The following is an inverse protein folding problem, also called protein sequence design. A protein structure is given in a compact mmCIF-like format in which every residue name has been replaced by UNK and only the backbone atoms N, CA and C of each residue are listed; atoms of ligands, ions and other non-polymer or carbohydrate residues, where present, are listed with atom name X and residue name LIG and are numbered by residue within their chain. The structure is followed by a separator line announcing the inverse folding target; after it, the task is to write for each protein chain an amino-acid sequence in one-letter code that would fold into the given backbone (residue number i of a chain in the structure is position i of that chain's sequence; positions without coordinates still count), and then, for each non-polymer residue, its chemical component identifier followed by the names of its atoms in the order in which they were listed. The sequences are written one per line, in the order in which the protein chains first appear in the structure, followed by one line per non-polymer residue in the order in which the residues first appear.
data_IF_457721034413
#
_entry.id   IF_457721034413
#
_cell.length_a   1.000
_cell.length_b   1.000
_cell.length_c   1.000
_cell.angle_alpha   90.00
_cell.angle_beta   90.00
_cell.angle_gamma   90.00
#
_symmetry.space_group_name_H-M   'P 1'
#
loop_
_entity.id
_entity.type
_entity.pdbx_description
1 polymer ?
#
# COMPACT_ATOMS: atom_id res chain seq x y z
N UNK A 1 29.27 55.54 27.62
CA UNK A 1 28.15 54.70 28.26
C UNK A 1 27.42 54.97 27.06
N UNK A 2 26.69 53.86 26.17
CA UNK A 2 25.84 54.63 25.42
C UNK A 2 25.01 53.30 25.37
N UNK A 3 23.15 53.41 25.47
CA UNK A 3 22.45 52.20 25.46
C UNK A 3 21.97 51.98 24.15
N UNK A 4 22.62 51.11 23.39
CA UNK A 4 21.68 50.89 22.09
C UNK A 4 20.04 50.53 22.38
N UNK A 5 19.38 51.16 22.01
CA UNK A 5 17.89 50.85 21.66
C UNK A 5 17.63 50.15 20.91
N UNK A 6 16.96 49.24 21.35
CA UNK A 6 16.58 47.88 20.75
C UNK A 6 15.35 48.56 19.62
N UNK A 7 15.14 48.64 18.23
CA UNK A 7 13.98 48.59 17.72
C UNK A 7 12.81 47.60 17.44
N UNK A 8 11.77 47.78 18.40
CA UNK A 8 10.72 47.29 18.24
C UNK A 8 9.88 47.16 17.00
N UNK A 9 9.85 46.04 15.64
CA UNK A 9 9.07 46.29 14.64
C UNK A 9 8.03 45.99 14.51
N UNK A 10 6.89 46.66 13.72
CA UNK A 10 5.51 47.23 13.91
C UNK A 10 4.99 46.45 12.73
N UNK A 11 5.24 45.48 12.30
CA UNK A 11 4.67 44.51 11.60
C UNK A 11 3.65 43.14 12.01
N UNK A 12 3.86 42.57 12.85
CA UNK A 12 3.48 41.91 13.64
C UNK A 12 2.11 41.33 14.09
N UNK A 13 1.14 42.38 13.54
CA UNK A 13 -0.32 42.51 14.83
C UNK A 13 -1.51 41.69 13.44
N UNK A 14 -0.76 41.52 11.96
CA UNK A 14 -1.97 40.85 11.11
C UNK A 14 -1.70 39.34 11.23
N UNK A 15 -0.40 39.16 10.99
CA UNK A 15 -0.14 37.63 11.50
C UNK A 15 -0.76 36.87 13.13
N UNK A 16 -0.39 37.42 13.90
CA UNK A 16 -0.63 37.21 15.43
C UNK A 16 -2.38 36.78 15.30
N UNK A 17 -3.07 37.96 15.04
CA UNK A 17 -4.51 37.65 14.63
C UNK A 17 -4.99 36.34 14.12
N UNK A 18 -3.98 36.26 12.88
CA UNK A 18 -4.63 34.71 11.98
C UNK A 18 -4.18 33.38 12.87
N UNK A 19 -2.73 33.86 13.88
CA UNK A 19 -2.52 32.64 14.50
C UNK A 19 -3.18 32.03 16.13
N UNK A 20 -3.90 33.76 15.90
CA UNK A 20 -4.97 33.21 17.37
C UNK A 20 -6.38 32.14 16.94
N UNK A 21 -6.72 32.80 15.83
CA UNK A 21 -7.99 31.98 15.40
C UNK A 21 -7.34 30.86 14.97
N UNK A 22 -6.17 30.17 14.28
CA UNK A 22 -6.18 29.04 13.86
C UNK A 22 -5.51 28.18 15.24
N UNK A 23 -4.87 28.43 16.31
CA UNK A 23 -4.58 27.43 17.36
C UNK A 23 -4.62 28.14 18.64
N UNK A 24 -6.05 27.76 19.33
CA UNK A 24 -6.69 28.32 20.92
C UNK A 24 -5.57 27.73 22.09
N UNK A 25 -4.86 28.40 22.56
CA UNK A 25 -3.88 28.26 23.66
C UNK A 25 -3.86 29.37 24.50
N UNK A 26 -4.44 29.39 25.76
CA UNK A 26 -3.63 29.06 26.92
C UNK A 26 -3.68 30.53 27.71
N UNK A 27 -4.17 31.82 27.92
CA UNK A 27 -4.46 32.14 29.25
C UNK A 27 -5.43 32.86 30.35
N UNK A 28 -5.70 32.41 31.29
CA UNK A 28 -5.99 32.95 32.37
C UNK A 28 -7.78 32.67 32.66
N UNK A 29 -7.99 31.51 33.50
CA UNK A 29 -9.51 31.24 34.98
C UNK A 29 -10.91 31.17 34.28
N UNK A 30 -10.90 30.59 34.94
CA UNK A 30 -12.21 30.21 35.57
C UNK A 30 -13.86 30.07 34.90
N UNK A 31 -14.33 29.31 34.51
CA UNK A 31 -15.34 29.33 34.13
C UNK A 31 -15.99 27.71 34.23
N UNK A 32 -16.94 27.08 35.19
CA UNK A 32 -17.28 25.66 35.60
C UNK A 32 -18.49 25.69 34.32
N UNK A 33 -19.01 25.10 33.17
CA UNK A 33 -20.04 24.71 32.34
C UNK A 33 -20.04 23.31 32.01
N UNK A 34 -20.56 22.13 32.30
CA UNK A 34 -20.12 20.93 31.81
C UNK A 34 -21.29 20.97 30.54
N UNK A 35 -20.95 20.78 29.18
CA UNK A 35 -20.92 20.24 27.85
C UNK A 35 -20.32 19.44 27.22
N UNK A 36 -20.97 18.27 27.03
CA UNK A 36 -20.45 16.72 26.68
C UNK A 36 -20.28 17.17 25.36
N UNK A 37 -19.20 16.36 24.53
CA UNK A 37 -18.59 16.50 23.46
C UNK A 37 -18.89 15.13 22.85
N UNK A 38 -19.02 15.37 21.16
CA UNK A 38 -19.56 14.47 20.12
C UNK A 38 -18.82 14.85 19.35
N UNK A 39 -17.82 15.58 18.90
CA UNK A 39 -17.08 15.54 17.54
C UNK A 39 -15.04 15.76 17.61
N UNK A 40 -14.47 14.18 17.52
CA UNK A 40 -13.35 14.32 17.49
C UNK A 40 -12.42 15.57 16.75
N UNK A 41 -11.53 16.40 17.81
CA UNK A 41 -10.72 17.41 17.18
C UNK A 41 -10.36 17.31 15.88
N UNK A 42 -9.89 16.85 15.21
CA UNK A 42 -9.62 16.09 13.76
C UNK A 42 -10.50 17.10 13.11
N UNK A 43 -11.87 16.41 13.30
CA UNK A 43 -12.73 17.47 11.98
C UNK A 43 -12.98 19.30 12.45
N UNK A 44 -12.47 19.47 13.37
CA UNK A 44 -12.73 21.20 13.56
C UNK A 44 -11.90 21.21 13.85
N UNK A 45 -10.53 21.61 13.53
CA UNK A 45 -8.96 22.47 13.41
C UNK A 45 -9.02 22.80 11.58
N UNK A 46 -9.05 21.33 10.58
CA UNK A 46 -9.32 21.72 9.14
C UNK A 46 -10.67 22.30 8.60
N UNK A 47 -11.83 22.39 9.71
CA UNK A 47 -12.85 23.21 9.09
C UNK A 47 -12.71 24.73 9.74
N UNK A 48 -11.94 25.15 10.95
CA UNK A 48 -11.80 26.55 11.18
C UNK A 48 -10.76 26.75 10.46
N UNK A 49 -9.51 26.10 9.62
CA UNK A 49 -8.61 26.74 8.70
C UNK A 49 -9.38 26.66 7.70
N UNK A 50 -9.95 26.04 7.04
CA UNK A 50 -10.89 26.16 5.47
C UNK A 50 -11.98 27.11 6.21
N UNK A 51 -12.58 27.27 7.03
CA UNK A 51 -13.44 28.51 7.08
C UNK A 51 -12.86 29.84 7.23
N UNK A 52 -11.31 30.03 7.91
CA UNK A 52 -10.96 31.57 8.16
C UNK A 52 -10.20 31.63 6.51
N UNK A 53 -9.90 30.72 6.08
CA UNK A 53 -9.35 30.89 4.41
C UNK A 53 -10.83 31.59 3.63
N UNK A 54 -11.95 31.31 3.49
CA UNK A 54 -12.83 31.76 3.26
C UNK A 54 -13.10 33.03 3.96
N UNK A 55 -13.35 33.43 4.64
CA UNK A 55 -13.62 34.66 5.62
C UNK A 55 -12.35 35.68 5.76
N UNK A 56 -11.02 35.21 5.58
CA UNK A 56 -10.00 36.30 5.14
C UNK A 56 -10.20 36.88 3.80
N UNK A 57 -10.16 38.35 3.63
CA UNK A 57 -10.20 39.01 2.55
C UNK A 57 -8.89 38.63 1.95
N UNK A 58 -8.51 38.97 0.65
CA UNK A 58 -7.11 38.14 -0.07
C UNK A 58 -6.16 39.10 0.32
N UNK A 59 -6.45 40.69 0.35
CA UNK A 59 -5.27 41.56 1.13
C UNK A 59 -4.58 41.41 2.40
N UNK A 60 -5.14 40.43 3.11
CA UNK A 60 -4.72 39.91 4.50
C UNK A 60 -3.98 37.86 4.64
N UNK A 61 -4.11 37.66 3.01
CA UNK A 61 -2.90 36.69 3.11
C UNK A 61 -1.20 36.91 2.93
N UNK A 62 -0.80 36.27 4.08
CA UNK A 62 0.54 36.42 4.01
C UNK A 62 1.04 36.14 2.48
N UNK A 63 1.83 36.68 1.93
CA UNK A 63 3.14 36.57 0.88
C UNK A 63 3.70 35.04 0.94
N UNK A 64 3.54 34.60 -0.36
CA UNK A 64 4.79 33.55 0.29
C UNK A 64 6.39 34.09 0.89
N UNK A 65 6.50 35.22 0.50
CA UNK A 65 8.07 35.76 1.27
C UNK A 65 7.51 36.12 2.50
N UNK A 66 6.68 36.24 2.76
CA UNK A 66 6.23 36.51 4.87
C UNK A 66 6.28 35.42 5.37
N UNK A 67 5.83 34.18 4.27
CA UNK A 67 5.70 33.11 4.92
C UNK A 67 6.85 32.52 5.32
N UNK A 68 7.76 32.73 4.26
CA UNK A 68 9.70 32.37 4.21
C UNK A 68 10.30 32.61 5.17
N UNK A 69 9.91 34.34 5.52
CA UNK A 69 10.89 34.90 6.35
C UNK A 69 10.22 34.19 7.52
N UNK A 70 9.17 34.28 7.83
CA UNK A 70 8.52 33.89 9.35
C UNK A 70 9.07 32.36 9.91
N UNK A 71 8.85 31.57 8.77
CA UNK A 71 9.71 30.08 8.79
C UNK A 71 11.11 30.11 9.28
N UNK A 72 11.63 31.05 8.35
CA UNK A 72 13.17 31.12 8.87
C UNK A 72 13.53 31.39 10.42
N UNK A 73 12.59 32.27 10.24
CA UNK A 73 13.14 32.70 12.23
C UNK A 73 12.14 32.09 13.24
N UNK A 74 11.42 31.35 12.98
CA UNK A 74 10.90 29.90 13.41
C UNK A 74 11.99 28.62 13.73
N UNK A 75 12.54 28.69 12.53
CA UNK A 75 13.64 27.51 12.53
C UNK A 75 14.79 28.36 13.31
N UNK A 76 15.29 29.27 13.21
CA UNK A 76 16.01 30.19 14.01
C UNK A 76 16.12 29.71 15.32
N UNK A 77 14.73 29.98 15.77
CA UNK A 77 14.52 29.43 17.51
C UNK A 77 14.32 27.87 17.53
N UNK A 78 14.24 27.04 17.07
CA UNK A 78 14.07 25.11 16.89
C UNK A 78 15.35 24.94 17.55
N UNK A 79 16.52 25.88 16.64
CA UNK A 79 17.87 25.53 16.30
C UNK A 79 18.16 25.84 18.07
N UNK A 80 17.81 27.05 19.31
CA UNK A 80 17.85 27.63 20.56
C UNK A 80 17.17 26.88 21.80
N UNK A 81 15.92 25.99 20.72
CA UNK A 81 15.18 25.25 21.76
C UNK A 81 15.78 24.36 23.40
N UNK A 82 15.71 24.54 24.44
CA UNK A 82 15.96 24.13 25.65
C UNK A 82 15.97 23.02 26.05
N UNK A 83 14.65 22.80 25.69
CA UNK A 83 14.02 20.88 25.58
C UNK A 83 13.10 21.06 24.53
N UNK A 84 13.18 19.36 24.93
CA UNK A 84 12.14 18.65 24.11
C UNK A 84 10.91 19.10 23.70
N UNK A 85 10.39 19.85 24.50
CA UNK A 85 8.41 19.56 24.56
C UNK A 85 8.85 21.44 23.93
N UNK A 86 9.70 22.43 24.23
CA UNK A 86 9.40 22.97 23.80
C UNK A 86 9.90 23.28 21.96
N UNK A 87 10.78 22.19 21.78
CA UNK A 87 11.03 22.51 20.58
C UNK A 87 9.83 21.77 19.55
N UNK A 88 9.15 20.82 20.46
CA UNK A 88 8.34 20.44 19.71
C UNK A 88 6.74 21.46 19.44
N UNK A 89 6.74 21.85 20.79
CA UNK A 89 5.64 23.22 20.41
C UNK A 89 6.08 24.12 19.29
N UNK A 90 7.23 24.72 19.40
CA UNK A 90 7.47 25.25 18.23
C UNK A 90 7.54 24.62 16.86
N UNK A 91 8.07 23.17 16.87
CA UNK A 91 7.71 22.68 15.26
C UNK A 91 6.46 22.56 14.82
N UNK A 92 5.45 22.79 15.92
CA UNK A 92 4.40 22.75 15.79
C UNK A 92 3.38 24.12 15.14
N UNK A 93 4.23 25.20 15.92
CA UNK A 93 4.05 26.02 14.88
C UNK A 93 4.11 26.66 13.68
N UNK A 94 5.57 26.09 13.50
CA UNK A 94 6.34 25.66 12.19
C UNK A 94 5.08 25.09 11.32
N UNK A 95 5.14 23.98 11.74
CA UNK A 95 4.00 23.19 10.92
C UNK A 95 3.04 23.48 10.24
N UNK A 96 2.40 24.22 11.07
CA UNK A 96 1.05 25.31 10.76
C UNK A 96 0.87 25.69 10.08
N UNK A 97 2.21 27.01 9.95
CA UNK A 97 2.67 27.81 9.14
C UNK A 97 3.20 27.11 7.52
N UNK A 98 4.12 26.04 8.03
CA UNK A 98 4.44 25.39 6.62
C UNK A 98 3.20 25.08 5.50
N UNK A 99 1.84 24.90 6.42
CA UNK A 99 0.58 24.30 4.75
C UNK A 99 0.29 25.49 4.49
N UNK A 100 0.64 26.64 4.77
CA UNK A 100 0.05 27.52 4.28
C UNK A 100 1.07 27.83 2.62
N UNK A 101 2.03 26.62 2.35
CA UNK A 101 2.93 26.68 1.48
C UNK A 101 2.00 25.87 0.50
N UNK A 102 2.99 26.01 -1.04
CA UNK A 102 2.64 24.72 -1.94
C UNK A 102 2.95 23.65 -1.83
N UNK A 103 2.68 22.22 -1.97
CA UNK A 103 2.94 20.95 -1.65
C UNK A 103 4.35 20.41 -2.30
N UNK A 104 5.29 21.31 -3.10
CA UNK A 104 6.45 21.15 -3.38
C UNK A 104 7.35 22.17 -2.24
N UNK A 105 6.85 23.75 -2.18
CA UNK A 105 7.64 24.06 -1.39
C UNK A 105 7.59 23.48 0.05
N UNK A 106 6.87 23.15 0.56
CA UNK A 106 6.61 22.28 2.05
C UNK A 106 7.92 21.43 2.05
N UNK A 107 7.91 20.65 1.09
CA UNK A 107 9.33 19.65 0.90
C UNK A 107 10.72 20.51 1.31
N UNK A 108 10.45 21.39 0.44
CA UNK A 108 12.20 21.95 0.47
C UNK A 108 12.06 22.72 2.40
N UNK A 109 11.35 23.25 2.55
CA UNK A 109 11.08 23.55 3.87
C UNK A 109 11.71 22.76 4.90
N UNK A 110 10.85 21.89 4.83
CA UNK A 110 10.91 20.94 6.21
C UNK A 110 12.38 20.17 5.87
N UNK A 111 12.74 19.50 4.84
CA UNK A 111 14.52 19.15 4.45
C UNK A 111 15.52 20.20 4.88
N UNK A 112 15.12 21.52 4.90
CA UNK A 112 15.54 22.76 5.69
C UNK A 112 15.97 22.44 7.04
N UNK A 113 14.40 22.43 7.49
CA UNK A 113 14.69 22.41 9.45
C UNK A 113 14.70 20.97 9.46
N UNK A 114 14.88 19.56 8.84
CA UNK A 114 15.60 18.67 9.47
C UNK A 114 16.79 18.41 9.59
N UNK A 115 17.64 19.61 8.12
CA UNK A 115 18.89 19.40 8.15
C UNK A 115 19.75 20.13 9.30
N UNK A 116 19.30 20.96 9.74
CA UNK A 116 19.57 21.68 11.27
C UNK A 116 19.14 21.10 12.35
N UNK A 117 18.53 20.22 12.33
CA UNK A 117 17.72 19.38 13.82
C UNK A 117 18.90 18.03 13.82
N UNK A 118 20.05 18.34 14.57
CA UNK A 118 21.06 17.73 15.23
C UNK A 118 20.29 17.46 16.06
N UNK A 119 19.69 15.79 16.34
CA UNK A 119 19.76 15.24 17.77
C UNK A 119 20.59 15.24 18.63
N UNK A 120 20.47 16.50 19.40
CA UNK A 120 21.03 16.00 21.01
C UNK A 120 21.12 14.84 21.59
N UNK A 121 21.65 14.10 22.29
CA UNK A 121 21.62 12.59 22.67
C UNK A 121 20.39 12.37 23.85
N UNK A 122 19.62 12.93 23.89
CA UNK A 122 18.83 12.98 25.55
C UNK A 122 17.52 12.63 25.20
N UNK A 123 16.67 12.88 24.14
CA UNK A 123 15.02 12.88 23.70
C UNK A 123 14.60 12.63 22.23
N UNK A 124 15.81 12.66 21.31
CA UNK A 124 15.38 12.67 19.60
C UNK A 124 14.54 11.42 19.42
N UNK A 125 14.41 10.54 19.93
CA UNK A 125 13.18 9.42 19.69
C UNK A 125 11.44 9.81 20.08
N UNK A 126 11.48 10.67 20.91
CA UNK A 126 10.18 11.37 21.69
C UNK A 126 10.06 12.61 20.66
N UNK A 127 10.86 13.17 20.23
CA UNK A 127 10.77 14.95 19.45
C UNK A 127 9.96 13.78 18.20
N UNK A 128 10.93 13.00 17.81
CA UNK A 128 10.45 12.42 16.40
C UNK A 128 9.41 11.62 16.14
N UNK A 129 9.01 11.44 17.19
CA UNK A 129 7.42 10.58 17.49
C UNK A 129 6.11 11.63 17.24
N UNK A 130 6.25 12.92 18.23
CA UNK A 130 5.55 13.87 18.17
C UNK A 130 5.75 14.94 17.11
N UNK A 131 6.79 15.20 16.19
CA UNK A 131 6.70 15.42 15.05
C UNK A 131 5.75 14.42 14.14
N UNK A 132 6.04 13.14 14.06
CA UNK A 132 5.77 12.42 13.63
C UNK A 132 4.06 12.49 13.55
N UNK A 133 3.38 12.23 14.25
CA UNK A 133 2.31 12.59 15.20
C UNK A 133 1.55 13.81 14.59
N UNK A 134 2.28 14.97 14.83
CA UNK A 134 1.31 16.00 14.40
C UNK A 134 1.65 16.36 12.77
N UNK A 135 2.86 15.76 12.52
CA UNK A 135 2.39 15.29 10.58
C UNK A 135 1.75 15.09 9.84
N UNK A 136 1.09 13.56 10.71
CA UNK A 136 0.08 12.92 10.32
C UNK A 136 -1.62 13.72 10.18
N UNK A 137 -1.60 14.14 11.45
CA UNK A 137 -2.52 15.22 11.83
C UNK A 137 -3.05 16.35 10.98
N UNK A 138 -1.54 16.96 10.48
CA UNK A 138 -1.98 17.74 9.52
C UNK A 138 -2.16 17.46 7.72
N UNK A 139 -1.95 16.32 8.08
CA UNK A 139 -2.09 15.50 6.39
C UNK A 139 -0.66 16.09 5.49
N UNK A 140 0.42 15.73 6.00
CA UNK A 140 1.08 16.36 5.46
C UNK A 140 1.59 15.13 4.07
N UNK A 141 2.11 15.27 3.56
CA UNK A 141 2.58 13.87 1.77
C UNK A 141 3.23 12.89 2.63
N UNK A 142 2.24 11.52 2.78
CA UNK A 142 3.62 10.77 3.50
C UNK A 142 4.47 10.56 2.78
N UNK A 143 5.25 10.67 1.51
CA UNK A 143 6.43 10.55 1.17
C UNK A 143 7.27 11.28 1.41
N UNK A 144 7.16 12.61 1.96
CA UNK A 144 7.73 13.66 2.27
C UNK A 144 8.50 13.05 3.84
N UNK A 145 7.47 12.51 4.68
CA UNK A 145 7.69 11.96 6.15
C UNK A 145 8.65 10.75 6.18
N UNK A 146 8.13 9.55 4.93
CA UNK A 146 8.94 8.50 4.98
C UNK A 146 10.29 9.14 4.54
N UNK A 147 10.81 10.05 3.88
CA UNK A 147 12.19 10.68 3.24
C UNK A 147 12.86 11.09 4.46
N UNK A 148 12.63 11.74 5.42
CA UNK A 148 12.89 12.23 6.47
C UNK A 148 13.36 11.16 7.91
N UNK A 149 11.93 10.68 7.83
CA UNK A 149 12.59 9.41 8.91
C UNK A 149 13.85 8.67 8.14
N UNK A 150 13.65 8.47 7.03
CA UNK A 150 14.84 7.61 6.03
C UNK A 150 16.53 8.44 5.97
N UNK A 151 16.01 10.06 6.36
CA UNK A 151 17.66 10.63 6.32
C UNK A 151 18.31 9.88 7.95
N UNK A 152 19.88 9.93 7.71
CA UNK A 152 20.74 9.70 8.08
C UNK A 152 20.61 10.43 9.54
N UNK A 153 20.96 10.32 10.88
CA UNK A 153 21.19 11.15 11.88
C UNK A 153 19.38 11.42 12.52
N UNK A 154 18.28 10.85 11.56
CA UNK A 154 16.61 10.94 12.70
C UNK A 154 16.85 9.69 13.28
N UNK A 155 16.65 9.98 15.13
CA UNK A 155 16.81 9.40 15.89
C UNK A 155 15.09 8.60 16.05
N UNK A 156 15.11 7.20 15.29
CA UNK A 156 13.83 6.41 15.94
C UNK A 156 13.62 5.92 17.00
N UNK A 157 12.24 5.79 17.88
CA UNK A 157 12.48 4.86 18.86
C UNK A 157 12.75 3.49 18.88
N UNK A 158 13.21 2.82 19.39
CA UNK A 158 13.65 1.52 19.40
C UNK A 158 12.31 0.42 19.51
N UNK A 159 12.59 -0.28 18.16
CA UNK A 159 11.76 -1.52 18.29
C UNK A 159 11.22 -2.05 18.93
N UNK A 160 10.08 -2.73 19.89
CA UNK A 160 9.66 -3.18 20.63
C UNK A 160 9.45 -2.47 21.80
N UNK A 161 9.83 -1.55 21.71
CA UNK A 161 9.32 -0.39 23.29
C UNK A 161 7.73 0.12 22.71
N UNK A 162 7.19 0.93 23.87
CA UNK A 162 5.91 1.82 23.73
C UNK A 162 5.82 2.69 22.34
N UNK A 163 6.79 3.35 22.15
CA UNK A 163 7.06 4.19 21.98
C UNK A 163 7.54 3.94 20.05
N UNK A 164 8.33 2.56 19.81
CA UNK A 164 8.69 2.21 18.51
C UNK A 164 7.17 1.45 18.24
N UNK A 165 6.24 0.85 18.90
CA UNK A 165 5.22 0.48 18.63
C UNK A 165 4.21 1.26 18.00
N UNK A 166 4.21 2.48 18.98
CA UNK A 166 3.52 3.72 17.84
C UNK A 166 3.96 4.16 17.07
N UNK A 167 5.54 4.28 16.75
CA UNK A 167 6.04 4.90 15.50
C UNK A 167 5.14 3.71 13.99
N UNK A 168 5.56 2.30 14.43
CA UNK A 168 4.97 1.47 13.38
C UNK A 168 3.43 1.54 12.93
N UNK A 169 2.72 1.77 14.63
CA UNK A 169 0.89 2.19 13.76
C UNK A 169 1.15 3.53 13.08
N UNK A 170 1.49 4.57 13.33
CA UNK A 170 1.83 6.13 12.38
C UNK A 170 2.49 5.40 11.29
N UNK A 171 3.80 4.91 11.16
CA UNK A 171 4.05 4.18 9.76
C UNK A 171 2.81 3.97 8.91
N UNK A 172 1.99 1.97 9.70
CA UNK A 172 0.93 1.81 9.26
C UNK A 172 -0.28 2.53 8.31
N UNK A 173 -0.48 3.83 9.02
CA UNK A 173 -1.66 4.70 8.40
C UNK A 173 -0.80 5.29 7.33
N UNK A 174 0.07 5.99 7.46
CA UNK A 174 0.82 6.89 6.32
C UNK A 174 0.48 5.54 4.79
N UNK A 175 1.17 4.67 5.37
CA UNK A 175 1.12 3.70 3.96
C UNK A 175 -0.36 3.00 3.65
N UNK A 176 -1.29 3.37 4.68
CA UNK A 176 -2.87 2.87 4.14
C UNK A 176 -3.51 3.82 3.39
N UNK A 177 -3.20 5.15 3.65
CA UNK A 177 -3.77 6.78 3.24
C UNK A 177 -2.55 6.39 1.48
N UNK A 178 -1.32 6.63 1.67
CA UNK A 178 -1.06 6.31 -0.02
C UNK A 178 -1.43 5.42 -0.79
N UNK A 179 -2.03 4.18 -0.43
CA UNK A 179 -2.68 2.87 -1.14
C UNK A 179 -3.79 3.88 -2.12
N UNK A 180 -4.31 4.82 -1.38
CA UNK A 180 -5.18 5.05 -2.24
C UNK A 180 -4.66 6.71 -3.58
N UNK A 181 -3.73 6.78 -3.27
CA UNK A 181 -3.14 8.28 -3.75
C UNK A 181 -2.07 7.40 -5.34
N UNK A 182 -1.46 6.49 -5.31
CA UNK A 182 -1.06 6.01 -6.61
C UNK A 182 0.26 5.75 -7.11
N UNK A 183 1.50 6.34 -6.12
CA UNK A 183 3.18 5.93 -6.57
C UNK A 183 3.78 5.01 -5.60
N UNK A 184 4.48 4.05 -5.73
CA UNK A 184 5.27 3.51 -4.27
C UNK A 184 6.37 4.50 -3.71
N UNK A 185 6.58 3.99 -3.23
CA UNK A 185 7.83 4.86 -2.17
C UNK A 185 9.09 4.33 -1.72
N UNK A 186 9.14 3.45 -3.37
CA UNK A 186 10.54 2.77 -3.77
C UNK A 186 12.20 2.79 -2.94
N UNK A 187 12.51 3.36 -2.92
CA UNK A 187 13.93 3.72 -1.87
C UNK A 187 13.87 4.03 -0.45
N UNK A 188 12.74 4.99 -0.05
CA UNK A 188 13.26 5.49 1.26
C UNK A 188 12.73 4.72 2.10
N UNK A 189 11.51 4.13 1.17
CA UNK A 189 10.46 2.84 2.73
C UNK A 189 11.82 1.84 2.88
N UNK A 190 12.30 1.44 2.10
CA UNK A 190 13.50 0.63 2.11
C UNK A 190 14.42 0.64 3.13
N UNK A 191 15.42 2.28 2.96
CA UNK A 191 16.02 2.88 4.07
C UNK A 191 15.42 2.58 5.12
N UNK A 192 14.45 3.19 5.42
CA UNK A 192 13.41 3.72 6.42
C UNK A 192 13.23 2.26 7.03
N UNK A 193 13.02 1.08 6.51
CA UNK A 193 12.87 -0.84 6.99
C UNK A 193 14.02 -1.27 7.62
N UNK A 194 15.23 -0.73 6.62
CA UNK A 194 16.72 -1.23 6.89
C UNK A 194 16.65 -0.22 8.32
N UNK A 195 16.71 0.43 8.47
CA UNK A 195 16.98 1.31 10.11
C UNK A 195 16.12 0.82 10.91
N UNK A 196 15.01 0.29 11.10
CA UNK A 196 13.91 -0.34 12.01
C UNK A 196 14.07 -1.56 12.05
N UNK A 197 15.04 -2.06 11.44
CA UNK A 197 15.21 -3.56 11.17
C UNK A 197 16.76 -4.27 11.80
N UNK A 198 17.51 -3.25 11.33
CA UNK A 198 18.87 -3.62 12.03
C UNK A 198 18.83 -3.81 13.70
N UNK A 199 18.06 -2.85 14.69
CA UNK A 199 17.96 -3.11 16.11
C UNK A 199 17.05 -4.69 15.65
N UNK A 200 16.55 -5.02 15.10
CA UNK A 200 15.38 -6.75 15.87
C UNK A 200 16.16 -7.48 15.30
N UNK A 201 17.27 -7.31 14.84
CA UNK A 201 18.35 -8.45 14.39
C UNK A 201 19.56 -8.78 15.86
N UNK A 202 19.38 -7.74 16.77
CA UNK A 202 19.80 -7.80 18.36
C UNK A 202 18.93 -8.81 18.45
N UNK A 203 18.88 -9.93 19.26
CA UNK A 203 17.78 -10.98 19.77
C UNK A 203 17.09 -10.54 20.94
N UNK A 204 17.34 -9.29 21.72
CA UNK A 204 16.84 -8.75 22.88
C UNK A 204 15.69 -7.86 23.12
N UNK A 205 15.26 -7.42 21.67
CA UNK A 205 13.70 -6.63 21.45
C UNK A 205 12.32 -7.34 20.89
N UNK A 206 12.78 -8.19 20.39
CA UNK A 206 11.31 -9.01 19.36
C UNK A 206 10.49 -9.15 20.13
N UNK A 207 9.33 -9.10 20.38
CA UNK A 207 8.59 -9.36 20.93
C UNK A 207 7.43 -9.76 19.72
N UNK A 208 6.01 -10.69 19.97
CA UNK A 208 5.23 -11.35 18.68
C UNK A 208 4.22 -10.08 18.08
N UNK A 209 3.98 -9.06 18.42
CA UNK A 209 3.44 -7.78 18.42
C UNK A 209 4.13 -7.04 17.68
N UNK A 210 5.22 -7.25 18.12
CA UNK A 210 6.29 -5.88 17.22
C UNK A 210 6.64 -6.55 15.67
N UNK A 211 6.49 -7.79 15.65
CA UNK A 211 7.02 -8.90 15.08
C UNK A 211 5.50 -8.68 13.85
N UNK A 212 4.66 -8.97 14.49
CA UNK A 212 3.43 -8.45 13.77
C UNK A 212 3.57 -7.13 12.77
N UNK A 213 3.77 -6.27 13.85
CA UNK A 213 3.50 -4.76 13.32
C UNK A 213 4.55 -4.54 11.86
N UNK A 214 5.65 -5.12 12.46
CA UNK A 214 6.65 -4.88 11.29
C UNK A 214 6.38 -5.76 10.01
N UNK A 215 5.91 -7.02 10.14
CA UNK A 215 5.24 -7.41 8.91
C UNK A 215 4.36 -7.19 8.49
N UNK A 216 3.23 -6.27 9.14
CA UNK A 216 2.42 -5.75 8.73
C UNK A 216 2.45 -5.01 7.68
N UNK A 217 3.70 -4.10 7.88
CA UNK A 217 4.05 -3.02 7.49
C UNK A 217 5.26 -3.48 6.21
N UNK A 218 6.29 -4.15 6.55
CA UNK A 218 6.82 -4.11 5.41
C UNK A 218 6.23 -5.63 4.43
N UNK A 219 5.88 -6.92 4.97
CA UNK A 219 5.90 -7.66 3.82
C UNK A 219 4.08 -7.23 2.66
N UNK A 220 3.37 -6.72 3.77
CA UNK A 220 2.42 -6.41 2.70
C UNK A 220 2.02 -5.70 1.38
N UNK A 221 2.78 -4.35 1.97
CA UNK A 221 3.75 -3.12 0.66
C UNK A 221 4.85 -4.13 -0.18
N UNK A 222 5.64 -4.08 0.55
CA UNK A 222 7.16 -4.56 -0.09
C UNK A 222 6.63 -6.47 -1.15
N UNK A 223 5.79 -7.55 -0.17
CA UNK A 223 6.06 -8.44 -1.53
C UNK A 223 5.01 -8.02 -2.28
N UNK A 224 3.93 -7.15 -2.05
CA UNK A 224 2.70 -7.38 -3.45
C UNK A 224 3.57 -5.89 -4.45
N UNK A 225 4.57 -4.99 -4.17
CA UNK A 225 4.94 -4.07 -5.00
C UNK A 225 6.34 -5.23 -5.42
N UNK A 226 6.85 -5.68 -4.68
CA UNK A 226 8.48 -6.93 -5.43
C UNK A 226 7.40 -8.08 -5.65
N UNK A 227 6.52 -8.47 -5.40
CA UNK A 227 5.72 -10.11 -6.33
C UNK A 227 5.32 -9.46 -7.56
N UNK A 228 4.21 -8.26 -7.45
CA UNK A 228 4.04 -8.13 -8.90
C UNK A 228 5.21 -7.49 -9.64
N UNK A 229 6.06 -6.86 -9.15
CA UNK A 229 7.29 -6.41 -9.87
C UNK A 229 7.91 -7.88 -10.38
N UNK A 230 8.39 -8.67 -9.50
CA UNK A 230 8.38 -9.87 -10.10
C UNK A 230 8.15 -10.52 -11.10
N UNK A 231 7.19 -10.68 -11.13
CA UNK A 231 5.65 -11.88 -11.66
C UNK A 231 5.38 -10.35 -13.25
N UNK A 232 5.61 -9.16 -12.86
CA UNK A 232 5.86 -8.52 -13.92
C UNK A 232 7.04 -8.88 -15.01
N UNK A 233 8.15 -8.81 -14.07
CA UNK A 233 9.66 -9.06 -14.75
C UNK A 233 10.07 -10.07 -15.09
N UNK A 234 9.50 -11.44 -14.51
CA UNK A 234 9.66 -12.77 -14.86
C UNK A 234 8.41 -13.25 -15.76
N UNK A 235 7.94 -11.92 -16.26
CA UNK A 235 7.03 -11.70 -17.51
C UNK A 235 7.27 -11.66 -18.67
N UNK A 236 8.13 -10.41 -18.47
CA UNK A 236 8.90 -9.77 -19.32
C UNK A 236 10.32 -10.23 -19.64
N UNK A 237 10.70 -11.16 -18.96
CA UNK A 237 12.20 -11.90 -18.98
C UNK A 237 11.88 -13.07 -19.83
N UNK A 238 10.28 -13.75 -19.91
CA UNK A 238 9.81 -14.91 -20.21
C UNK A 238 9.60 -14.89 -21.75
N UNK A 239 8.69 -12.95 -21.84
CA UNK A 239 8.64 -12.98 -23.47
C UNK A 239 9.87 -12.38 -24.28
N UNK A 240 10.45 -11.80 -23.42
CA UNK A 240 12.06 -11.79 -24.47
C UNK A 240 13.49 -12.81 -24.11
N UNK A 241 12.65 -13.98 -23.87
CA UNK A 241 13.67 -14.96 -23.87
C UNK A 241 12.90 -16.21 -25.18
N UNK A 242 11.14 -15.96 -25.34
CA UNK A 242 10.66 -16.42 -26.17
C UNK A 242 10.88 -15.98 -27.56
N UNK A 243 10.82 -14.36 -27.77
CA UNK A 243 11.47 -13.86 -28.36
C UNK A 243 12.54 -13.90 -29.26
N UNK A 244 13.75 -14.57 -28.12
CA UNK A 244 15.05 -14.74 -28.58
C UNK A 244 15.23 -15.95 -29.45
N UNK A 245 13.97 -16.73 -28.55
CA UNK A 245 13.98 -18.51 -29.11
C UNK A 245 13.85 -18.87 -30.66
N UNK A 246 12.89 -17.38 -30.91
CA UNK A 246 11.91 -17.06 -32.22
C UNK A 246 13.03 -16.73 -33.09
N UNK A 247 13.60 -15.45 -32.66
CA UNK A 247 14.70 -15.10 -33.65
C UNK A 247 15.77 -15.83 -33.77
N UNK A 248 16.23 -16.68 -33.19
CA UNK A 248 17.59 -17.22 -33.19
C UNK A 248 17.06 -18.69 -34.58
N UNK A 249 16.24 -18.45 -35.16
CA UNK A 249 16.09 -19.30 -36.30
C UNK A 249 16.33 -20.57 -36.04
N UNK A 250 15.38 -21.41 -37.07
CA UNK A 250 15.37 -22.85 -37.22
C UNK A 250 16.22 -23.55 -37.57
N UNK A 251 17.63 -23.14 -37.76
CA UNK A 251 18.70 -23.77 -37.88
C UNK A 251 19.28 -24.31 -35.93
N UNK A 252 19.83 -25.67 -35.71
CA UNK A 252 20.43 -25.85 -34.36
C UNK A 252 21.56 -24.62 -34.75
N UNK A 253 21.88 -24.08 -33.09
CA UNK A 253 23.07 -23.49 -32.46
C UNK A 253 23.76 -24.86 -32.17
N UNK A 254 24.25 -24.92 -33.47
CA UNK A 254 25.80 -26.05 -33.91
C UNK A 254 26.95 -24.91 -33.78
N UNK A 255 26.92 -24.16 -34.35
CA UNK A 255 27.49 -22.94 -33.78
C UNK A 255 28.22 -22.20 -32.36
N UNK A 256 29.45 -22.80 -31.79
CA UNK A 256 29.66 -22.43 -30.60
C UNK A 256 29.58 -21.09 -30.49
N UNK A 257 30.28 -20.34 -31.48
CA UNK A 257 30.30 -19.15 -31.37
C UNK A 257 28.64 -18.23 -31.31
N UNK A 258 27.88 -18.41 -31.76
CA UNK A 258 26.60 -18.02 -31.37
C UNK A 258 26.25 -18.82 -29.79
N UNK A 259 26.14 -19.55 -29.44
CA UNK A 259 26.21 -19.77 -27.94
C UNK A 259 27.13 -19.08 -27.12
N UNK A 260 28.48 -18.97 -27.31
CA UNK A 260 28.92 -18.28 -26.40
C UNK A 260 28.53 -16.43 -26.78
N UNK A 261 28.27 -15.87 -27.80
CA UNK A 261 27.83 -14.62 -28.01
C UNK A 261 26.63 -14.48 -27.09
N UNK A 262 25.67 -15.28 -26.96
CA UNK A 262 24.59 -15.34 -25.99
C UNK A 262 24.65 -15.69 -24.59
N UNK A 263 25.68 -16.68 -24.22
CA UNK A 263 25.71 -16.42 -23.09
C UNK A 263 27.27 -15.42 -22.52
N UNK A 264 27.92 -14.60 -23.45
CA UNK A 264 28.44 -13.12 -22.90
C UNK A 264 27.21 -12.20 -23.09
N UNK A 265 26.22 -12.26 -23.97
CA UNK A 265 24.93 -11.38 -23.79
C UNK A 265 24.52 -11.25 -22.25
N UNK A 266 23.91 -12.39 -21.88
CA UNK A 266 23.69 -13.10 -20.59
C UNK A 266 24.16 -12.50 -19.20
N UNK A 267 26.05 -12.51 -19.47
CA UNK A 267 26.58 -12.83 -18.87
C UNK A 267 27.12 -11.56 -18.53
N UNK A 268 26.68 -10.52 -19.29
CA UNK A 268 26.95 -8.89 -19.65
C UNK A 268 25.56 -8.45 -18.43
N UNK A 269 24.12 -8.94 -18.55
CA UNK A 269 23.13 -8.66 -17.87
C UNK A 269 23.39 -9.26 -16.53
N UNK A 270 24.10 -10.52 -16.41
CA UNK A 270 24.28 -10.98 -15.22
C UNK A 270 25.53 -10.27 -14.15
N UNK A 271 25.81 -9.63 -15.06
CA UNK A 271 26.96 -7.85 -14.19
C UNK A 271 26.26 -7.18 -13.72
N UNK A 272 24.70 -7.26 -13.36
CA UNK A 272 23.56 -6.40 -13.03
C UNK A 272 23.72 -6.46 -11.62
N UNK A 273 24.09 -7.90 -10.91
CA UNK A 273 23.84 -8.74 -9.59
C UNK A 273 23.41 -10.02 -9.74
N UNK A 274 23.16 -10.87 -10.75
CA UNK A 274 23.32 -11.96 -10.68
C UNK A 274 24.37 -12.96 -10.63
N UNK A 275 24.59 -13.96 -9.95
CA UNK A 275 25.51 -14.74 -10.25
C UNK A 275 26.05 -15.72 -11.45
N UNK A 276 27.13 -16.20 -11.25
CA UNK A 276 26.89 -16.50 -12.92
C UNK A 276 26.37 -18.03 -12.89
N UNK A 277 26.56 -18.64 -11.92
CA UNK A 277 26.33 -20.14 -11.44
C UNK A 277 23.94 -20.04 -12.11
N UNK A 278 23.53 -18.82 -11.28
CA UNK A 278 22.57 -19.16 -11.74
C UNK A 278 22.14 -18.75 -13.00
N UNK A 279 22.70 -17.83 -13.95
CA UNK A 279 22.39 -17.69 -14.88
C UNK A 279 22.94 -18.51 -16.05
N UNK A 280 23.97 -19.45 -16.07
CA UNK A 280 24.22 -20.63 -16.46
C UNK A 280 23.13 -21.58 -16.60
N UNK A 281 22.41 -21.76 -14.70
CA UNK A 281 21.47 -22.68 -14.91
C UNK A 281 20.06 -22.40 -15.22
N UNK A 282 19.65 -21.36 -15.45
CA UNK A 282 19.11 -20.17 -16.63
C UNK A 282 18.99 -20.83 -17.69
N UNK A 283 20.05 -20.52 -18.55
CA UNK A 283 20.38 -20.47 -19.60
C UNK A 283 20.06 -22.04 -20.35
N UNK A 284 20.69 -22.94 -19.57
CA UNK A 284 20.82 -24.60 -19.86
C UNK A 284 19.34 -25.20 -19.76
N UNK A 285 18.20 -24.56 -18.56
CA UNK A 285 16.70 -24.84 -18.89
C UNK A 285 16.26 -24.33 -19.64
N UNK A 286 16.73 -23.33 -20.44
CA UNK A 286 16.16 -22.35 -21.71
C UNK A 286 16.57 -23.45 -22.62
N UNK A 287 17.73 -23.62 -22.73
CA UNK A 287 18.01 -24.69 -24.03
C UNK A 287 17.02 -26.12 -23.72
N UNK A 288 16.98 -26.82 -22.83
CA UNK A 288 16.75 -27.86 -22.45
C UNK A 288 15.29 -27.80 -22.75
N UNK A 289 14.24 -26.96 -22.57
CA UNK A 289 13.50 -26.41 -23.08
C UNK A 289 12.92 -26.17 -24.41
N UNK A 290 13.60 -25.55 -25.28
CA UNK A 290 14.05 -25.23 -26.56
C UNK A 290 14.26 -26.80 -27.36
N UNK A 291 14.63 -27.77 -26.42
CA UNK A 291 15.44 -28.82 -27.44
C UNK A 291 13.99 -29.78 -27.54
N UNK A 292 13.76 -29.70 -26.06
CA UNK A 292 12.61 -30.42 -25.71
C UNK A 292 11.50 -30.03 -26.77
N UNK A 293 11.35 -28.60 -26.81
CA UNK A 293 9.91 -28.64 -27.75
C UNK A 293 10.00 -28.35 -29.62
N UNK A 294 11.72 -28.86 -29.57
CA UNK A 294 11.53 -29.56 -30.96
C UNK A 294 11.96 -30.57 -31.09
N UNK A 295 11.46 -31.54 -30.37
CA UNK A 295 11.04 -33.01 -30.53
C UNK A 295 9.65 -33.23 -30.24
N UNK A 296 9.30 -32.43 -29.94
CA UNK A 296 7.50 -33.08 -29.56
C UNK A 296 6.67 -32.16 -31.13
N UNK A 297 7.40 -30.68 -31.78
CA UNK A 297 6.35 -30.29 -32.49
C UNK A 297 7.29 -30.03 -33.80
N UNK A 298 6.79 -31.19 -34.96
CA UNK A 298 7.31 -30.87 -36.12
C UNK A 298 6.71 -29.81 -36.97
N UNK A 299 6.21 -28.82 -36.62
CA UNK A 299 6.01 -27.54 -36.94
C UNK A 299 6.34 -26.44 -36.06
N UNK A 300 6.71 -25.13 -36.82
CA UNK A 300 7.34 -23.97 -36.02
C UNK A 300 6.06 -23.34 -35.55
N UNK A 301 5.85 -23.70 -34.27
CA UNK A 301 5.54 -22.39 -33.31
C UNK A 301 5.32 -21.31 -33.74
N UNK A 302 4.39 -20.16 -33.39
CA UNK A 302 4.66 -18.97 -33.35
C UNK A 302 5.18 -18.15 -31.98
N UNK A 303 5.40 -17.24 -31.85
CA UNK A 303 6.07 -16.57 -31.24
C UNK A 303 4.95 -16.10 -30.04
N UNK A 304 3.82 -15.81 -30.61
CA UNK A 304 2.22 -15.44 -29.40
C UNK A 304 1.67 -17.17 -28.60
N UNK A 305 2.28 -18.10 -29.54
CA UNK A 305 2.06 -19.75 -28.94
C UNK A 305 3.28 -20.02 -27.58
N UNK A 306 4.09 -20.09 -28.00
CA UNK A 306 5.10 -20.11 -27.71
C UNK A 306 4.86 -19.47 -26.32
N UNK A 307 5.06 -17.72 -25.91
CA UNK A 307 4.64 -17.13 -24.65
C UNK A 307 3.15 -17.93 -24.08
N UNK A 308 1.67 -18.03 -25.11
CA UNK A 308 0.97 -19.03 -23.99
C UNK A 308 1.05 -19.95 -23.67
N UNK A 309 1.65 -20.49 -24.06
CA UNK A 309 2.55 -22.51 -23.76
C UNK A 309 3.57 -21.98 -22.52
N UNK A 310 4.41 -21.06 -22.44
CA UNK A 310 5.12 -20.85 -20.90
C UNK A 310 4.20 -20.46 -19.92
N UNK A 311 3.21 -19.16 -19.94
CA UNK A 311 2.08 -18.41 -19.38
C UNK A 311 1.35 -19.81 -18.59
N UNK A 312 0.88 -20.69 -19.65
CA UNK A 312 -0.12 -21.93 -18.99
C UNK A 312 1.08 -22.95 -18.20
N UNK A 313 2.30 -23.52 -18.89
CA UNK A 313 3.14 -23.94 -17.71
C UNK A 313 3.24 -23.39 -16.56
N UNK A 314 3.80 -21.95 -16.10
CA UNK A 314 4.30 -21.31 -15.10
C UNK A 314 2.46 -21.36 -14.35
N UNK A 315 1.33 -21.08 -15.07
CA UNK A 315 0.07 -21.51 -14.21
C UNK A 315 -0.07 -23.27 -13.49
N UNK A 316 0.74 -23.90 -14.32
CA UNK A 316 0.66 -25.48 -13.44
C UNK A 316 1.55 -25.71 -12.85
N UNK A 317 2.33 -25.36 -13.27
CA UNK A 317 3.63 -25.43 -11.42
C UNK A 317 3.46 -24.21 -10.73
N UNK A 318 2.54 -23.55 -10.35
CA UNK A 318 2.16 -22.56 -9.28
C UNK A 318 0.57 -23.52 -8.83
N UNK A 319 -0.16 -24.16 -9.67
CA UNK A 319 -1.12 -24.76 -8.74
C UNK A 319 -0.71 -25.93 -8.80
N UNK A 320 0.93 -26.93 -9.02
CA UNK A 320 1.49 -27.79 -8.33
C UNK A 320 2.11 -27.57 -7.06
N UNK A 321 2.55 -26.25 -7.24
CA UNK A 321 3.14 -25.82 -5.86
C UNK A 321 2.63 -25.47 -4.24
N UNK A 322 1.27 -25.21 -5.29
CA UNK A 322 0.06 -24.91 -4.18
C UNK A 322 -0.95 -26.21 -3.78
N UNK A 323 0.09 -27.15 -4.31
CA UNK A 323 -0.85 -28.86 -4.20
C UNK A 323 -1.75 -28.87 -4.38
N UNK A 324 -2.65 -28.14 -5.98
CA UNK A 324 -3.72 -28.66 -6.47
C UNK A 324 -3.27 -29.71 -7.32
N UNK A 325 -4.04 -30.85 -7.70
CA UNK A 325 -3.87 -31.89 -8.25
C UNK A 325 -3.71 -31.40 -10.07
N UNK A 326 -3.42 -31.37 -10.79
CA UNK A 326 -3.69 -31.04 -12.17
C UNK A 326 -3.69 -32.39 -12.60
N UNK A 327 -4.98 -32.55 -13.20
CA UNK A 327 -5.03 -33.67 -14.41
C UNK A 327 -4.43 -33.45 -15.17
N UNK A 328 -4.04 -35.08 -15.72
CA UNK A 328 -3.18 -35.37 -16.67
C UNK A 328 -4.01 -34.88 -18.00
N UNK A 329 -5.20 -34.40 -17.87
CA UNK A 329 -6.42 -33.75 -18.97
C UNK A 329 -5.77 -33.09 -20.23
N UNK A 330 -4.19 -32.48 -19.95
CA UNK A 330 -3.31 -31.38 -20.67
C UNK A 330 -3.38 -32.36 -22.31
N UNK A 331 -3.62 -33.09 -22.49
CA UNK A 331 -3.41 -34.44 -23.89
C UNK A 331 -5.18 -34.39 -24.18
N UNK A 332 -5.89 -34.59 -23.39
CA UNK A 332 -7.18 -34.85 -23.90
C UNK A 332 -8.27 -33.89 -23.78
N UNK A 333 -8.72 -32.66 -22.90
CA UNK A 333 -9.39 -31.61 -23.05
C UNK A 333 -8.93 -30.58 -23.24
N UNK A 334 -7.58 -30.19 -23.59
CA UNK A 334 -7.04 -28.91 -24.02
C UNK A 334 -6.91 -27.84 -22.98
N UNK A 335 -5.99 -26.93 -22.78
CA UNK A 335 -5.61 -26.09 -21.95
C UNK A 335 -6.89 -25.05 -21.17
N UNK A 336 -7.82 -25.10 -21.83
CA UNK A 336 -9.25 -24.56 -21.43
C UNK A 336 -9.61 -25.13 -20.20
N UNK A 337 -10.11 -26.71 -20.50
CA UNK A 337 -11.11 -27.53 -19.34
C UNK A 337 -9.37 -27.67 -18.10
N UNK A 338 -8.37 -27.58 -18.45
CA UNK A 338 -7.40 -27.54 -17.00
C UNK A 338 -7.56 -26.63 -16.29
N UNK A 339 -7.26 -25.11 -16.82
CA UNK A 339 -7.75 -23.74 -16.46
C UNK A 339 -8.81 -23.64 -15.31
N UNK A 340 -10.19 -24.18 -15.86
CA UNK A 340 -11.36 -24.30 -15.07
C UNK A 340 -11.56 -25.17 -14.74
N UNK A 341 -10.55 -26.29 -14.37
CA UNK A 341 -10.43 -27.43 -12.94
C UNK A 341 -9.50 -26.97 -11.87
N UNK A 342 -8.43 -26.22 -12.23
CA UNK A 342 -7.34 -25.52 -11.35
C UNK A 342 -8.64 -24.51 -10.38
N UNK A 343 -9.18 -23.30 -11.32
CA UNK A 343 -9.86 -23.04 -10.90
C UNK A 343 -10.71 -23.29 -9.71
N UNK A 344 -11.16 -24.72 -10.35
CA UNK A 344 -13.06 -24.90 -9.16
C UNK A 344 -11.90 -25.58 -8.45
N UNK A 345 -11.13 -26.24 -8.04
CA UNK A 345 -9.89 -26.86 -6.79
C UNK A 345 -9.41 -25.45 -6.22
N UNK A 346 -9.02 -24.64 -6.62
CA UNK A 346 -8.69 -23.10 -5.68
C UNK A 346 -9.85 -22.88 -4.93
N UNK A 347 -11.57 -22.62 -5.23
CA UNK A 347 -12.68 -22.45 -4.97
C UNK A 347 -12.93 -23.16 -3.91
N UNK A 348 -12.59 -24.58 -4.04
CA UNK A 348 -12.86 -25.52 -2.88
C UNK A 348 -11.69 -25.32 -1.56
N UNK A 349 -10.80 -25.80 -2.13
CA UNK A 349 -9.22 -25.97 -1.00
C UNK A 349 -9.51 -24.89 -0.27
N UNK A 350 -9.43 -25.06 1.50
CA UNK A 350 -9.46 -24.12 2.34
C UNK A 350 -7.92 -23.81 2.46
N UNK A 351 -7.24 -24.49 2.04
CA UNK A 351 -5.33 -24.35 2.43
C UNK A 351 -4.75 -22.83 2.28
N UNK A 352 -6.06 -21.85 1.76
CA UNK A 352 -5.25 -20.39 1.53
C UNK A 352 -6.23 -19.12 2.32
N UNK A 353 -5.57 -18.02 2.18
CA UNK A 353 -5.67 -16.88 2.83
C UNK A 353 -6.60 -16.33 1.38
N UNK A 354 -8.16 -15.86 2.04
CA UNK A 354 -9.67 -15.59 1.36
C UNK A 354 -8.43 -14.64 0.10
N UNK A 355 -7.30 -13.88 0.17
CA UNK A 355 -6.74 -13.14 -1.02
C UNK A 355 -6.10 -13.61 -1.57
N UNK A 356 -5.19 -14.55 -1.30
CA UNK A 356 -4.40 -15.44 -2.12
C UNK A 356 -4.74 -16.20 -3.13
N UNK A 357 -6.53 -16.49 -2.53
CA UNK A 357 -7.45 -17.51 -3.23
C UNK A 357 -8.21 -16.81 -4.67
N UNK A 358 -8.28 -15.36 -4.28
CA UNK A 358 -8.54 -14.22 -5.29
C UNK A 358 -7.50 -13.92 -6.01
N UNK A 359 -6.59 -13.56 -5.81
CA UNK A 359 -5.28 -13.13 -6.40
C UNK A 359 -5.10 -14.64 -7.92
N UNK A 360 -5.05 -15.74 -7.58
CA UNK A 360 -4.72 -17.14 -8.22
C UNK A 360 -6.16 -16.69 -9.60
N UNK A 361 -7.73 -17.60 -8.76
CA UNK A 361 -8.58 -16.97 -9.77
C UNK A 361 -8.36 -15.73 -10.53
N UNK A 362 -7.90 -14.29 -10.05
CA UNK A 362 -8.10 -13.42 -11.11
C UNK A 362 -6.45 -13.37 -11.92
N UNK A 363 -5.30 -14.47 -12.03
CA UNK A 363 -4.82 -14.41 -12.61
C UNK A 363 -4.85 -15.57 -13.65
N UNK A 364 -5.84 -16.30 -13.41
CA UNK A 364 -6.29 -17.25 -14.05
C UNK A 364 -7.48 -16.77 -14.92
N UNK A 365 -8.16 -15.60 -15.16
CA UNK A 365 -9.10 -14.78 -15.58
C UNK A 365 -8.62 -14.01 -16.29
N UNK A 366 -7.39 -13.21 -16.03
CA UNK A 366 -6.59 -12.50 -17.03
C UNK A 366 -5.99 -13.79 -18.23
N UNK A 367 -5.69 -14.71 -17.64
CA UNK A 367 -5.14 -15.56 -18.96
C UNK A 367 -6.24 -15.84 -19.87
N UNK A 368 -6.95 -16.12 -19.62
CA UNK A 368 -8.28 -16.49 -20.38
C UNK A 368 -8.51 -15.33 -21.09
N UNK A 369 -8.54 -14.30 -20.22
CA UNK A 369 -9.17 -13.22 -21.29
C UNK A 369 -8.22 -12.89 -22.13
N UNK A 370 -6.91 -12.61 -21.84
CA UNK A 370 -5.73 -12.71 -22.72
C UNK A 370 -5.68 -13.31 -23.94
N UNK A 371 -6.13 -14.58 -24.17
CA UNK A 371 -5.88 -15.73 -25.12
C UNK A 371 -7.14 -15.95 -25.39
N UNK A 372 -8.04 -14.91 -25.26
CA UNK A 372 -9.96 -15.20 -25.55
C UNK A 372 -10.07 -17.17 -25.68
N UNK A 373 -9.66 -17.20 -24.78
CA UNK A 373 -10.59 -18.78 -24.48
C UNK A 373 -11.53 -18.55 -23.84
N UNK A 374 -12.73 -19.23 -23.94
CA UNK A 374 -14.01 -19.06 -23.30
C UNK A 374 -14.08 -19.56 -22.22
N UNK A 375 -14.39 -18.92 -21.34
CA UNK A 375 -14.97 -19.07 -19.90
C UNK A 375 -16.35 -20.28 -19.80
N UNK A 376 -16.20 -20.98 -18.99
CA UNK A 376 -16.96 -22.18 -19.11
C UNK A 376 -18.02 -22.04 -17.56
N UNK A 377 -18.86 -22.54 -17.37
CA UNK A 377 -19.48 -22.54 -16.44
C UNK A 377 -18.79 -22.91 -15.26
N UNK A 378 -18.13 -23.94 -15.07
CA UNK A 378 -17.35 -24.42 -13.95
C UNK A 378 -16.08 -23.04 -13.31
N UNK A 379 -15.83 -22.39 -14.59
CA UNK A 379 -14.82 -21.42 -13.86
C UNK A 379 -15.89 -19.81 -12.84
N UNK A 380 -17.01 -19.61 -13.51
CA UNK A 380 -17.95 -18.65 -13.19
C UNK A 380 -18.47 -19.05 -11.87
N UNK A 381 -18.53 -20.47 -12.09
CA UNK A 381 -18.73 -21.20 -10.50
C UNK A 381 -17.86 -21.03 -9.41
N UNK A 382 -16.78 -21.08 -9.86
CA UNK A 382 -15.35 -21.23 -9.04
C UNK A 382 -15.24 -19.37 -8.69
N UNK A 383 -15.63 -18.76 -9.44
CA UNK A 383 -15.78 -17.00 -9.01
C UNK A 383 -16.50 -16.75 -7.72
N UNK A 384 -18.19 -16.89 -8.31
CA UNK A 384 -18.83 -16.81 -7.26
C UNK A 384 -18.70 -17.33 -6.27
N UNK A 385 -18.51 -18.90 -6.16
CA UNK A 385 -18.32 -19.70 -4.36
C UNK A 385 -16.86 -18.96 -3.99
N UNK A 386 -15.90 -18.75 -4.42
CA UNK A 386 -14.65 -17.92 -3.82
C UNK A 386 -14.50 -16.39 -3.38
N UNK A 387 -15.81 -15.59 -4.46
CA UNK A 387 -15.58 -13.95 -4.22
C UNK A 387 -16.97 -13.47 -3.55
N UNK A 388 -18.27 -14.56 -3.76
CA UNK A 388 -19.31 -14.19 -2.69
C UNK A 388 -19.58 -15.03 -1.93
N UNK A 389 -19.71 -16.34 -2.12
CA UNK A 389 -20.68 -17.33 -1.37
C UNK A 389 -19.68 -17.96 -0.16
N UNK A 390 -18.23 -18.05 -0.20
CA UNK A 390 -17.39 -18.46 1.05
C UNK A 390 -17.24 -17.18 1.78
N UNK A 391 -16.95 -15.60 1.49
CA UNK A 391 -17.42 -14.92 2.23
C UNK A 391 -18.40 -14.36 2.69
N UNK A 392 -19.82 -14.88 1.80
CA UNK A 392 -21.08 -14.01 2.71
C UNK A 392 -21.47 -15.57 3.50
N UNK A 393 -21.04 -16.92 3.68
CA UNK A 393 -20.98 -17.79 4.84
C UNK A 393 -20.20 -17.43 5.70
N UNK A 394 -19.33 -17.05 6.02
CA UNK A 394 -18.16 -16.47 6.29
C UNK A 394 -18.78 -15.21 7.22
N UNK A 395 -19.61 -14.24 6.91
CA UNK A 395 -20.48 -13.20 7.41
C UNK A 395 -19.39 -11.89 7.12
N UNK A 396 -18.49 -12.10 5.91
CA UNK A 396 -17.76 -11.14 5.87
C UNK A 396 -18.31 -10.43 4.99
N UNK A 397 -17.41 -8.88 4.86
CA UNK A 397 -17.96 -7.79 3.29
C UNK A 397 -17.15 -8.24 2.70
N UNK A 398 -18.69 -8.21 1.54
CA UNK A 398 -18.52 -8.59 0.27
C UNK A 398 -19.04 -6.81 -0.72
N UNK A 399 -18.08 -6.04 -1.43
CA UNK A 399 -18.35 -5.20 -2.07
C UNK A 399 -19.32 -5.20 -3.16
N UNK A 400 -20.10 -4.63 -3.66
CA UNK A 400 -21.43 -4.15 -4.26
C UNK A 400 -20.61 -4.13 -6.07
N UNK A 401 -18.89 -3.03 -6.14
CA UNK A 401 -18.55 -3.75 -7.22
C UNK A 401 -17.65 -5.08 -7.63
N UNK A 402 -17.93 -5.89 -6.41
CA UNK A 402 -17.23 -7.38 -6.70
C UNK A 402 -18.43 -8.21 -7.31
N UNK A 403 -19.95 -8.19 -6.79
CA UNK A 403 -20.83 -8.34 -7.49
C UNK A 403 -21.22 -8.17 -8.97
N UNK A 404 -21.17 -6.89 -9.07
CA UNK A 404 -21.67 -6.63 -10.25
C UNK A 404 -20.42 -7.64 -11.67
N UNK A 405 -19.15 -7.42 -11.08
CA UNK A 405 -18.26 -7.69 -11.81
C UNK A 405 -18.08 -9.94 -11.93
N UNK A 406 -18.67 -10.20 -10.95
CA UNK A 406 -18.94 -11.16 -11.16
C UNK A 406 -20.39 -11.50 -11.55
N UNK A 407 -21.63 -10.93 -11.88
CA UNK A 407 -22.35 -11.41 -12.45
C UNK A 407 -22.21 -10.70 -13.74
N UNK A 408 -21.22 -9.87 -13.65
CA UNK A 408 -21.38 -9.63 -15.50
C UNK A 408 -20.49 -10.92 -16.06
N UNK A 409 -19.83 -11.61 -15.47
CA UNK A 409 -19.04 -12.68 -16.14
C UNK A 409 -20.25 -14.17 -16.05
N UNK A 410 -20.82 -14.53 -15.04
CA UNK A 410 -22.19 -15.15 -15.18
C UNK A 410 -22.82 -14.92 -15.95
N UNK A 411 -23.09 -13.61 -16.00
CA UNK A 411 -24.36 -12.89 -17.54
C UNK A 411 -24.12 -13.51 -18.78
N UNK A 412 -22.53 -13.41 -19.21
CA UNK A 412 -22.11 -13.63 -20.27
C UNK A 412 -21.88 -15.28 -20.35
N UNK A 413 -21.47 -16.05 -19.69
CA UNK A 413 -21.33 -17.42 -19.37
C UNK A 413 -22.39 -18.68 -19.33
N UNK A 414 -23.34 -17.94 -18.34
CA UNK A 414 -24.37 -18.95 -17.48
C UNK A 414 -25.49 -18.38 -18.21
N UNK A 415 -25.78 -17.04 -18.68
CA UNK A 415 -27.09 -16.25 -18.84
C UNK A 415 -27.70 -15.04 -17.94
N UNK A 416 -28.55 -14.34 -18.42
CA UNK A 416 -28.57 -12.60 -17.40
C UNK A 416 -29.66 -13.46 -16.34
N UNK A 417 -30.46 -14.58 -16.20
CA UNK A 417 -31.13 -15.21 -15.42
C UNK A 417 -30.26 -15.64 -13.82
N UNK A 418 -29.54 -16.59 -14.59
CA UNK A 418 -28.52 -16.99 -13.64
C UNK A 418 -27.93 -15.65 -12.49
N UNK A 419 -27.81 -14.70 -13.32
CA UNK A 419 -26.70 -13.79 -12.70
C UNK A 419 -27.63 -12.58 -11.82
N UNK A 420 -28.79 -12.59 -12.15
CA UNK A 420 -29.81 -11.79 -11.80
C UNK A 420 -29.86 -12.82 -10.17
N UNK A 421 -30.42 -14.39 -10.56
CA UNK A 421 -30.41 -15.19 -9.21
C UNK A 421 -29.48 -14.84 -8.20
N UNK A 422 -28.33 -14.87 -8.00
CA UNK A 422 -27.23 -14.68 -7.32
C UNK A 422 -27.00 -13.23 -6.78
N UNK A 423 -27.44 -12.35 -7.89
CA UNK A 423 -27.68 -10.83 -7.02
C UNK A 423 -29.05 -10.71 -6.04
N UNK A 424 -29.95 -11.21 -6.41
CA UNK A 424 -30.73 -11.45 -5.42
C UNK A 424 -30.75 -11.92 -4.39
N UNK A 425 -29.76 -13.54 -4.56
CA UNK A 425 -29.30 -14.29 -3.54
C UNK A 425 -28.27 -12.82 -2.49
N UNK A 426 -27.47 -12.66 -2.80
CA UNK A 426 -26.77 -11.32 -2.17
C UNK A 426 -27.49 -10.42 -1.74
N UNK A 427 -28.38 -9.65 -2.25
CA UNK A 427 -29.31 -8.80 -1.76
C UNK A 427 -30.06 -9.03 -0.45
N UNK A 428 -30.38 -10.27 -0.76
CA UNK A 428 -31.31 -10.49 0.61
C UNK A 428 -29.97 -11.05 1.70
N UNK A 429 -29.43 -11.80 1.30
CA UNK A 429 -28.14 -12.22 2.95
C UNK A 429 -27.83 -10.48 3.56
N UNK A 430 -27.41 -9.46 2.54
CA UNK A 430 -26.97 -8.02 2.91
C UNK A 430 -27.81 -7.45 3.69
N UNK A 431 -29.11 -7.75 3.07
CA UNK A 431 -30.40 -7.35 3.99
C UNK A 431 -30.48 -7.72 5.58
N UNK A 432 -30.28 -9.49 5.59
CA UNK A 432 -30.66 -9.91 6.50
C UNK A 432 -29.31 -9.42 7.88
N UNK A 433 -27.96 -9.40 6.70
CA UNK A 433 -27.19 -9.20 8.28
C UNK A 433 -26.82 -7.11 8.55
N UNK A 434 -27.45 -6.53 7.44
CA UNK A 434 -28.10 -5.62 7.91
C UNK A 434 -29.24 -5.38 9.46
N UNK A 435 -30.53 -6.20 8.74
CA UNK A 435 -31.00 -6.41 9.85
C UNK A 435 -30.98 -7.04 11.45
N UNK A 436 -29.93 -8.12 11.46
CA UNK A 436 -29.27 -8.51 12.70
C UNK A 436 -28.37 -7.17 13.24
N UNK A 437 -27.77 -6.73 12.13
CA UNK A 437 -26.49 -5.36 12.94
C UNK A 437 -27.52 -4.57 13.46
N UNK A 438 -28.90 -3.97 13.33
CA UNK A 438 -29.50 -3.18 13.79
C UNK A 438 -30.42 -3.63 15.18
N UNK A 439 -30.22 -5.27 14.96
CA UNK A 439 -31.34 -5.44 16.54
C UNK A 439 -29.84 -6.14 17.43
N UNK A 440 -28.66 -5.96 16.61
CA UNK A 440 -27.28 -5.91 17.96
C UNK A 440 -27.23 -4.31 18.54
N UNK A 441 -27.29 -3.51 17.86
CA UNK A 441 -26.89 -1.91 18.27
C UNK A 441 -27.97 -1.31 18.70
N UNK A 442 -29.31 -1.80 18.73
CA UNK A 442 -30.65 -1.59 19.10
C UNK A 442 -30.87 -2.07 20.66
N UNK A 443 -29.64 -3.63 20.79
CA UNK A 443 -29.87 -3.90 22.26
C UNK A 443 -29.01 -2.48 23.07
N UNK A 444 -27.59 -2.50 21.99
CA UNK A 444 -27.01 -1.77 23.21
C UNK A 444 -26.92 -0.01 23.13
N UNK A 445 -27.96 -0.01 22.94
CA UNK A 445 -28.35 2.15 22.81
C UNK A 445 -29.31 2.04 23.63
N UNK A 446 -29.67 1.30 24.58
CA UNK A 446 -30.68 1.28 25.41
C UNK A 446 -32.30 2.00 25.07
N UNK A 447 -32.68 1.09 23.55
CA UNK A 447 -34.17 1.75 22.89
C UNK A 447 -34.17 3.05 22.24
N UNK A 448 -32.84 3.68 21.91
CA UNK A 448 -33.07 5.07 21.20
C UNK A 448 -33.15 4.59 19.46
N UNK A 449 -33.82 5.18 18.96
CA UNK A 449 -34.12 4.15 17.60
C UNK A 449 -33.37 5.26 16.43
N UNK A 450 -32.03 5.66 16.92
CA UNK A 450 -31.44 7.02 15.89
C UNK A 450 -30.70 6.90 15.07
N UNK A 451 -29.47 5.94 15.22
CA UNK A 451 -29.02 5.76 14.17
C UNK A 451 -29.25 4.85 12.97
N UNK A 452 -28.93 5.34 11.51
CA UNK A 452 -28.63 4.45 10.47
C UNK A 452 -27.68 3.65 10.97
N UNK A 453 -28.08 2.41 11.10
CA UNK A 453 -26.86 1.42 11.41
C UNK A 453 -25.67 1.50 10.24
N UNK A 454 -24.85 2.15 10.42
CA UNK A 454 -23.51 2.34 9.62
C UNK A 454 -22.96 0.83 9.56
N UNK A 455 -21.95 0.70 8.55
CA UNK A 455 -21.05 -0.94 8.27
C UNK A 455 -20.06 -0.62 8.74
N UNK A 456 -19.85 0.75 9.24
CA UNK A 456 -18.24 1.53 9.87
C UNK A 456 -18.73 1.09 10.96
N UNK A 457 -19.79 1.15 11.62
CA UNK A 457 -19.42 1.09 12.70
C UNK A 457 -19.85 -0.41 13.22
N UNK A 458 -20.52 -1.67 12.66
CA UNK A 458 -20.07 -3.20 12.84
C UNK A 458 -18.84 -3.17 12.59
N UNK A 459 -18.29 -2.79 12.17
CA UNK A 459 -16.77 -3.28 11.72
C UNK A 459 -15.73 -2.92 12.63
N UNK A 460 -16.37 -1.50 14.01
CA UNK A 460 -15.40 -1.42 14.75
C UNK A 460 -15.85 -2.29 16.13
N UNK A 461 -17.56 -2.11 15.95
CA UNK A 461 -18.02 -3.29 17.17
C UNK A 461 -17.73 -5.13 16.79
N UNK A 462 -16.89 -5.29 15.64
CA UNK A 462 -16.29 -6.69 15.29
C UNK A 462 -16.99 -8.10 15.12
N UNK A 463 -18.27 -7.23 14.90
CA UNK A 463 -19.27 -8.07 14.20
C UNK A 463 -18.87 -8.31 12.48
N UNK A 464 -18.59 -8.10 12.20
CA UNK A 464 -18.33 -7.94 10.91
C UNK A 464 -16.73 -7.56 10.60
#
# INVERSE_FOLDING_TARGET
MSHHRVRRTKTIKPLVCYISIVVPGGSDSNIAHQTELDDGPDSQLLSELQWAEKQCPPHFRPTVAEIQTELQDLENCLSVAASADTFVAQFKAWASFAIMLQPEDRFDVFNRLCARIRASDVDGAHVTLSMLEHLVETQWEARSIVDWLSTDGTLLPLVGTKDGRHLLRQLSLLVTRQEQGGRPYGQSLVTLYAKLSLPLLRREAFNKETAHLLNRAKWKSLLRSYRMSMEAIDFTILENLAVLILRGGAKPVRDPVRSEQLLDSLSRLARSGLQGAVVAHISEGLHNMTLGFKRESSQPMGLSELIRHVRFQHILNRARADGIEVPNLVRAEGQSAVIHHIAHKYSIKGFRSHSLRRGSLQALQKYLSTYKIPMQPMFTQALVRSLLSTPMSANLHVSSRKLAAVCKHVAKVEGVQEAKKIERTFFKWRGEMIQEAKEVTWHLEEGKPRGRGHLKKLKRLGII
#
